data_IF_136529272682
#
_entry.id   IF_136529272682
#
_cell.length_a   1.000
_cell.length_b   1.000
_cell.length_c   1.000
_cell.angle_alpha   90.00
_cell.angle_beta   90.00
_cell.angle_gamma   90.00
#
_symmetry.space_group_name_H-M   'P 1'
#
loop_
_entity.id
_entity.type
_entity.pdbx_description
1 polymer ?
#
# COMPACT_ATOMS: atom_id res chain seq x y z
N UNK A 1 -11.95 -8.59 -17.20
CA UNK A 1 -11.70 -7.12 -16.50
C UNK A 1 -12.64 -5.93 -17.54
N UNK A 2 -12.37 -5.92 -18.65
CA UNK A 2 -13.66 -5.01 -19.92
C UNK A 2 -15.02 -5.54 -19.37
N UNK A 3 -15.62 -6.40 -19.67
CA UNK A 3 -16.64 -7.00 -18.98
C UNK A 3 -17.38 -6.01 -17.96
N UNK A 4 -16.04 -6.18 -16.54
CA UNK A 4 -16.60 -5.56 -15.45
C UNK A 4 -16.57 -4.30 -15.62
N UNK A 5 -15.58 -3.41 -16.07
CA UNK A 5 -15.69 -2.33 -16.86
C UNK A 5 -17.03 -1.09 -17.49
N UNK A 6 -17.52 -2.70 -18.43
CA UNK A 6 -18.74 -2.21 -19.49
C UNK A 6 -19.71 -2.02 -18.85
N UNK A 7 -19.72 -3.56 -18.13
CA UNK A 7 -21.23 -3.49 -16.97
C UNK A 7 -21.36 -2.18 -16.00
N UNK A 8 -20.50 -1.96 -15.13
CA UNK A 8 -20.44 -1.21 -13.83
C UNK A 8 -20.30 0.43 -14.59
N UNK A 9 -18.77 0.67 -15.07
CA UNK A 9 -18.97 2.13 -15.46
C UNK A 9 -19.35 2.77 -16.56
N UNK A 10 -19.60 2.30 -17.68
CA UNK A 10 -20.34 2.88 -18.50
C UNK A 10 -21.90 3.48 -18.68
N UNK A 11 -22.45 2.33 -17.73
CA UNK A 11 -23.84 3.06 -18.06
C UNK A 11 -23.92 4.24 -16.90
N UNK A 12 -22.50 4.50 -15.74
CA UNK A 12 -22.76 5.46 -14.97
C UNK A 12 -22.56 7.02 -15.50
N UNK A 13 -21.26 6.29 -16.19
CA UNK A 13 -20.25 7.76 -17.23
C UNK A 13 -21.43 7.82 -18.22
N UNK A 14 -22.04 7.28 -18.63
CA UNK A 14 -23.50 7.48 -19.89
C UNK A 14 -24.54 8.66 -18.80
N UNK A 15 -24.76 8.48 -17.89
CA UNK A 15 -25.88 9.02 -16.92
C UNK A 15 -25.30 10.37 -16.29
N UNK A 16 -24.33 10.61 -16.62
CA UNK A 16 -23.45 11.60 -15.75
C UNK A 16 -23.59 12.82 -16.54
N UNK A 17 -24.50 13.84 -16.14
CA UNK A 17 -24.85 15.42 -16.63
C UNK A 17 -23.03 16.05 -17.03
N UNK A 18 -22.99 15.83 -18.11
CA UNK A 18 -21.71 16.94 -18.82
C UNK A 18 -22.33 17.97 -18.62
N UNK A 19 -21.11 19.14 -18.26
CA UNK A 19 -21.26 20.75 -18.20
C UNK A 19 -21.30 21.20 -19.78
N UNK A 20 -21.03 20.25 -20.92
CA UNK A 20 -20.60 20.98 -22.48
C UNK A 20 -21.94 19.92 -23.14
N UNK A 21 -22.79 19.09 -22.50
CA UNK A 21 -23.89 18.45 -22.91
C UNK A 21 -25.75 19.37 -22.13
N UNK A 22 -24.85 20.45 -21.66
CA UNK A 22 -26.65 21.27 -21.40
C UNK A 22 -26.86 20.63 -19.40
N UNK A 23 -25.72 20.02 -18.66
CA UNK A 23 -25.94 19.68 -17.52
C UNK A 23 -25.83 20.98 -16.36
N UNK A 24 -27.02 21.58 -15.72
CA UNK A 24 -27.10 22.27 -14.78
C UNK A 24 -26.84 21.80 -13.30
N UNK A 25 -25.96 22.87 -12.87
CA UNK A 25 -25.51 22.53 -11.55
C UNK A 25 -26.11 21.46 -10.35
N UNK A 26 -27.43 21.98 -10.97
CA UNK A 26 -28.17 21.22 -9.92
C UNK A 26 -28.72 19.52 -10.31
N UNK A 27 -28.28 19.38 -11.52
CA UNK A 27 -28.81 17.73 -12.27
C UNK A 27 -27.75 17.04 -11.55
N UNK A 28 -26.17 17.57 -11.61
CA UNK A 28 -25.06 16.68 -10.80
C UNK A 28 -25.64 16.83 -9.14
N UNK A 29 -26.08 17.22 -8.42
CA UNK A 29 -26.25 17.00 -7.06
C UNK A 29 -27.42 16.17 -7.00
N UNK A 30 -28.47 16.08 -7.65
CA UNK A 30 -29.19 15.47 -7.95
C UNK A 30 -28.69 13.91 -8.36
N UNK A 31 -27.77 13.64 -9.48
CA UNK A 31 -27.08 12.56 -9.96
C UNK A 31 -26.17 11.76 -8.13
N UNK A 32 -25.75 12.95 -7.73
CA UNK A 32 -24.85 12.58 -6.56
C UNK A 32 -26.11 11.73 -5.18
N UNK A 33 -26.65 12.23 -5.53
CA UNK A 33 -27.95 12.19 -4.08
C UNK A 33 -28.86 10.54 -4.54
N UNK A 34 -29.12 10.95 -5.62
CA UNK A 34 -29.38 9.52 -6.35
C UNK A 34 -28.69 8.38 -6.42
N UNK A 35 -27.42 8.44 -6.83
CA UNK A 35 -25.66 8.02 -6.11
C UNK A 35 -26.03 7.02 -4.92
N UNK A 36 -25.88 7.88 -3.95
CA UNK A 36 -26.20 7.12 -2.38
C UNK A 36 -27.16 6.77 -2.30
N UNK A 37 -28.48 6.91 -2.25
CA UNK A 37 -29.71 5.90 -2.64
C UNK A 37 -29.64 4.81 -3.33
N UNK A 38 -28.58 4.41 -4.50
CA UNK A 38 -28.81 3.38 -5.37
C UNK A 38 -27.48 2.80 -4.74
N UNK A 39 -26.85 3.45 -3.70
CA UNK A 39 -25.39 2.76 -2.97
C UNK A 39 -26.09 1.55 -2.11
N UNK A 40 -27.55 2.15 -1.50
CA UNK A 40 -28.09 1.21 -0.62
C UNK A 40 -29.18 0.42 -0.94
N UNK A 41 -29.67 1.17 -2.19
CA UNK A 41 -30.96 0.14 -2.59
C UNK A 41 -30.62 -0.86 -3.46
N UNK A 42 -29.53 -1.01 -4.54
CA UNK A 42 -29.17 -2.00 -5.61
C UNK A 42 -28.72 -3.56 -4.82
N UNK A 43 -29.03 -4.74 -5.02
CA UNK A 43 -28.46 -6.02 -4.80
C UNK A 43 -27.10 -6.03 -5.59
N UNK A 44 -26.96 -5.36 -6.72
CA UNK A 44 -26.09 -5.48 -7.42
C UNK A 44 -24.47 -4.70 -7.10
N UNK A 45 -25.09 -3.72 -6.47
CA UNK A 45 -23.67 -2.99 -6.40
C UNK A 45 -23.28 -3.43 -4.95
N UNK A 46 -24.16 -3.58 -3.95
CA UNK A 46 -24.10 -4.60 -2.94
C UNK A 46 -22.96 -5.66 -2.87
N UNK A 47 -23.38 -6.54 -3.96
CA UNK A 47 -22.73 -7.98 -4.70
C UNK A 47 -21.41 -7.28 -5.14
N UNK A 48 -20.38 -6.52 -5.68
CA UNK A 48 -19.75 -6.01 -6.08
C UNK A 48 -18.92 -5.38 -4.67
N UNK A 49 -19.33 -4.51 -4.28
CA UNK A 49 -19.24 -4.23 -2.77
C UNK A 49 -18.34 -5.12 -2.00
N UNK A 50 -19.27 -6.59 -2.09
CA UNK A 50 -18.71 -7.49 -1.09
C UNK A 50 -17.64 -8.09 -1.72
N UNK A 51 -17.83 -8.25 -3.12
CA UNK A 51 -16.72 -9.15 -3.78
C UNK A 51 -15.31 -8.31 -3.54
N UNK A 52 -15.33 -7.00 -3.63
CA UNK A 52 -14.27 -6.13 -3.40
C UNK A 52 -13.78 -5.75 -2.36
N UNK A 53 -14.77 -6.02 -1.23
CA UNK A 53 -14.45 -6.18 0.01
C UNK A 53 -13.47 -7.65 0.52
N UNK A 54 -14.27 -8.64 -0.26
CA UNK A 54 -13.12 -9.84 -0.06
C UNK A 54 -11.98 -9.75 -0.55
N UNK A 55 -11.67 -9.14 -1.90
CA UNK A 55 -10.30 -9.46 -2.65
C UNK A 55 -9.29 -8.36 -1.80
N UNK A 56 -9.98 -7.25 -1.15
CA UNK A 56 -9.31 -6.57 -0.20
C UNK A 56 -8.69 -7.77 0.79
N UNK A 57 -9.45 -8.09 1.47
CA UNK A 57 -9.52 -9.18 2.78
C UNK A 57 -8.45 -10.45 2.54
N UNK A 58 -8.54 -10.78 0.98
CA UNK A 58 -7.80 -11.27 0.67
C UNK A 58 -6.20 -10.85 0.74
N UNK A 59 -6.34 -9.66 0.23
CA UNK A 59 -4.80 -9.03 -0.14
C UNK A 59 -4.13 -8.75 1.19
N UNK A 60 -4.90 -8.35 2.40
CA UNK A 60 -4.58 -7.96 3.23
C UNK A 60 -3.93 -9.57 3.92
N UNK A 61 -4.46 -10.32 3.86
CA UNK A 61 -3.98 -11.99 4.29
C UNK A 61 -2.84 -12.31 3.66
N UNK A 62 -3.35 -12.21 2.46
CA UNK A 62 -1.50 -13.00 1.23
C UNK A 62 -0.48 -12.11 2.00
N UNK A 63 -0.37 -10.87 1.96
CA UNK A 63 0.63 -9.77 1.81
C UNK A 63 1.44 -10.17 3.19
N UNK A 64 1.13 -10.21 4.03
CA UNK A 64 1.86 -10.55 5.51
C UNK A 64 2.33 -12.14 5.39
N UNK A 65 1.31 -12.85 4.71
CA UNK A 65 2.25 -14.47 4.82
C UNK A 65 3.21 -14.58 3.82
N UNK A 66 3.04 -14.05 3.12
CA UNK A 66 4.16 -13.74 1.69
C UNK A 66 5.72 -13.16 2.44
N UNK A 67 5.34 -12.19 3.11
CA UNK A 67 6.48 -11.73 4.18
C UNK A 67 6.57 -12.51 4.80
N UNK A 68 6.28 -12.93 5.79
CA UNK A 68 7.14 -14.19 6.47
C UNK A 68 7.57 -14.94 6.12
N UNK A 69 7.03 -15.96 4.63
CA UNK A 69 7.81 -16.97 4.17
C UNK A 69 9.12 -16.26 3.48
N UNK A 70 9.02 -14.79 2.86
CA UNK A 70 10.66 -14.46 2.98
C UNK A 70 11.56 -14.19 3.53
N UNK A 71 10.81 -14.00 4.82
CA UNK A 71 12.13 -13.33 6.09
C UNK A 71 12.71 -14.88 6.39
N UNK A 72 12.02 -15.83 6.57
CA UNK A 72 12.47 -17.35 7.02
C UNK A 72 13.21 -18.02 6.43
N UNK A 73 13.37 -17.75 4.67
CA UNK A 73 14.23 -18.07 3.56
C UNK A 73 15.49 -17.45 3.98
N UNK A 74 15.45 -16.12 4.09
CA UNK A 74 16.64 -15.00 4.19
C UNK A 74 17.43 -15.56 5.73
N UNK A 75 16.57 -16.23 6.66
CA UNK A 75 17.18 -16.70 7.86
C UNK A 75 18.01 -17.94 7.67
N UNK A 76 17.18 -19.03 6.96
CA UNK A 76 17.52 -20.32 6.27
C UNK A 76 18.76 -20.34 5.38
N UNK A 77 18.86 -19.46 4.78
CA UNK A 77 20.33 -18.97 3.78
C UNK A 77 21.42 -18.82 4.98
N UNK A 78 20.86 -17.97 6.38
CA UNK A 78 21.69 -17.61 7.03
C UNK A 78 22.98 -19.10 8.03
N UNK A 79 21.71 -20.00 7.54
CA UNK A 79 22.12 -21.09 8.35
C UNK A 79 23.02 -22.05 7.77
N UNK A 80 23.41 -21.54 6.35
CA UNK A 80 24.07 -22.33 5.03
C UNK A 80 23.43 -23.79 4.46
N UNK A 81 21.84 -23.30 4.59
CA UNK A 81 21.01 -24.69 4.32
C UNK A 81 20.15 -24.25 3.04
N UNK A 82 20.68 -25.03 2.22
CA UNK A 82 20.26 -24.01 0.54
C UNK A 82 18.98 -25.04 0.76
N UNK A 83 17.71 -24.67 0.23
CA UNK A 83 16.10 -25.18 0.47
C UNK A 83 15.35 -24.20 -0.09
N UNK A 84 13.80 -24.67 -0.50
CA UNK A 84 12.93 -23.91 -1.24
C UNK A 84 12.30 -23.77 0.90
N UNK A 85 12.53 -22.79 1.62
CA UNK A 85 11.70 -23.03 2.80
C UNK A 85 11.21 -21.97 3.48
N UNK A 86 10.79 -21.60 1.97
CA UNK A 86 9.50 -20.38 1.91
C UNK A 86 7.95 -20.75 2.31
N UNK A 87 6.99 -22.00 1.90
CA UNK A 87 6.35 -22.67 2.40
C UNK A 87 6.36 -23.00 4.08
N UNK A 88 6.81 -23.79 4.55
CA UNK A 88 7.60 -23.94 6.20
C UNK A 88 7.69 -22.88 6.47
N UNK A 89 8.36 -21.84 6.32
CA UNK A 89 8.52 -20.76 6.76
C UNK A 89 6.79 -19.54 7.11
N UNK A 90 6.50 -20.06 6.44
CA UNK A 90 4.54 -19.53 6.15
C UNK A 90 3.79 -20.15 6.66
N UNK A 91 4.27 -21.13 7.17
CA UNK A 91 3.28 -22.07 8.08
C UNK A 91 3.97 -21.49 9.49
N UNK A 92 5.12 -21.32 9.83
CA UNK A 92 5.75 -21.42 11.11
C UNK A 92 5.42 -20.08 11.85
N UNK A 93 5.57 -18.84 10.83
CA UNK A 93 6.01 -17.83 10.66
C UNK A 93 4.79 -16.76 10.64
N UNK A 94 3.61 -17.07 10.18
CA UNK A 94 2.58 -16.42 9.60
C UNK A 94 1.91 -15.42 10.44
N UNK A 95 1.22 -16.41 11.73
CA UNK A 95 0.83 -16.17 12.28
C UNK A 95 1.20 -15.15 13.17
N UNK A 96 2.61 -15.12 13.70
CA UNK A 96 3.57 -13.72 14.54
C UNK A 96 2.98 -12.68 13.84
N UNK A 97 3.65 -12.80 12.14
CA UNK A 97 3.78 -12.00 11.12
C UNK A 97 2.61 -11.06 11.02
N UNK A 98 1.73 -11.99 10.65
CA UNK A 98 -0.06 -11.56 10.71
C UNK A 98 -0.27 -10.25 11.65
N UNK A 99 -0.15 -11.01 12.89
CA UNK A 99 -0.43 -10.25 14.15
C UNK A 99 0.25 -8.60 14.18
N UNK A 100 1.89 -8.85 13.80
CA UNK A 100 2.71 -7.39 13.65
C UNK A 100 2.11 -6.73 12.75
N UNK A 101 1.58 -7.27 11.58
CA UNK A 101 0.80 -6.47 10.17
C UNK A 101 -0.01 -5.80 10.84
N UNK A 102 -0.85 -6.72 11.92
CA UNK A 102 -2.42 -5.96 12.58
C UNK A 102 -2.06 -4.89 13.32
N UNK A 103 -0.88 -4.93 13.94
CA UNK A 103 -0.31 -3.71 14.82
C UNK A 103 0.24 -2.56 13.93
N UNK A 104 0.65 -2.96 12.46
CA UNK A 104 1.40 -1.84 11.49
C UNK A 104 0.00 -0.86 11.08
N UNK A 105 -1.25 -2.04 10.97
CA UNK A 105 -2.30 -0.97 10.62
C UNK A 105 -2.76 0.04 11.70
N UNK A 106 -3.28 -1.03 12.41
CA UNK A 106 -3.86 -0.39 13.68
C UNK A 106 -2.76 1.18 14.19
N UNK A 107 -1.74 1.18 14.00
CA UNK A 107 -0.76 2.19 14.32
C UNK A 107 -0.70 3.12 13.21
N UNK A 108 -0.88 2.55 11.99
CA UNK A 108 -1.09 3.64 11.05
C UNK A 108 -2.22 4.45 10.58
N UNK A 109 -3.34 3.97 11.00
CA UNK A 109 -4.49 4.30 11.53
C UNK A 109 -4.92 5.36 12.46
N UNK A 110 -4.10 5.22 13.47
CA UNK A 110 -4.16 5.97 14.85
C UNK A 110 -4.39 7.53 14.17
N UNK A 111 -3.16 7.72 13.71
CA UNK A 111 -3.33 9.52 13.06
C UNK A 111 -4.19 9.72 11.93
N UNK A 112 -4.51 8.81 11.40
CA UNK A 112 -5.94 9.09 10.45
C UNK A 112 -7.51 9.44 11.53
N UNK A 113 -7.25 9.13 12.69
CA UNK A 113 -8.78 9.49 13.61
C UNK A 113 -8.72 10.42 14.00
N UNK A 114 -7.52 11.46 14.11
CA UNK A 114 -7.44 12.59 14.66
C UNK A 114 -7.52 13.95 13.24
N UNK A 115 -6.56 12.96 11.78
CA UNK A 115 -6.91 14.18 10.51
C UNK A 115 -7.90 13.97 9.83
N UNK A 116 -8.20 12.86 10.01
CA UNK A 116 -10.02 12.34 9.58
C UNK A 116 -10.81 14.27 9.25
N UNK A 117 -11.27 14.39 9.96
CA UNK A 117 -12.08 15.07 10.12
C UNK A 117 -11.77 16.49 9.89
N UNK A 118 -10.39 17.08 9.80
CA UNK A 118 -10.07 18.06 9.53
C UNK A 118 -9.47 18.06 7.98
N UNK A 119 -8.91 17.13 7.81
CA UNK A 119 -8.80 16.81 6.26
C UNK A 119 -10.50 16.87 5.22
N UNK A 120 -11.74 15.82 6.22
CA UNK A 120 -12.60 16.22 5.23
C UNK A 120 -13.11 17.22 4.96
N UNK A 121 -13.48 18.32 6.19
CA UNK A 121 -13.57 19.73 6.17
C UNK A 121 -12.69 20.34 5.15
N UNK A 122 -11.62 20.60 4.90
CA UNK A 122 -10.52 20.99 3.99
C UNK A 122 -11.16 20.29 2.60
N UNK A 123 -11.90 19.25 2.44
CA UNK A 123 -11.79 18.77 1.41
C UNK A 123 -13.09 18.94 0.64
N UNK A 124 -14.09 19.19 1.42
CA UNK A 124 -15.29 19.70 1.49
C UNK A 124 -15.40 21.41 0.34
N UNK A 125 -14.23 21.75 1.33
CA UNK A 125 -14.19 23.38 1.06
C UNK A 125 -13.13 23.59 -0.52
N UNK A 126 -12.47 22.52 -0.99
CA UNK A 126 -11.06 22.87 -1.63
C UNK A 126 -12.00 22.48 -2.69
N UNK A 127 -13.41 22.05 -2.98
CA UNK A 127 -13.94 21.54 -4.05
C UNK A 127 -14.11 22.79 -5.40
N UNK A 128 -13.92 24.14 -4.57
CA UNK A 128 -13.73 25.56 -5.32
C UNK A 128 -13.10 25.91 -5.44
N UNK A 129 -11.76 25.61 -4.63
CA UNK A 129 -10.31 26.22 -4.76
C UNK A 129 -9.34 25.70 -4.64
N UNK A 130 -8.30 25.69 -5.80
CA UNK A 130 -7.18 24.60 -5.79
C UNK A 130 -5.99 25.33 -4.89
N UNK A 131 -5.91 26.27 -4.29
CA UNK A 131 -4.96 26.99 -3.27
C UNK A 131 -5.23 26.19 -1.41
N UNK A 132 -6.53 25.92 -1.36
CA UNK A 132 -6.91 24.71 -0.47
C UNK A 132 -6.09 23.68 -0.35
N UNK A 133 -6.16 22.77 -1.05
CA UNK A 133 -5.65 21.56 -1.83
C UNK A 133 -3.82 21.59 -1.33
N UNK A 134 -3.34 22.47 -1.84
CA UNK A 134 -1.91 22.85 -1.14
C UNK A 134 -1.76 22.61 0.17
N UNK A 135 -2.78 23.26 0.74
CA UNK A 135 -2.84 23.24 2.45
C UNK A 135 -3.01 21.63 2.90
N UNK A 136 -3.16 20.87 1.99
CA UNK A 136 -3.76 19.56 2.68
C UNK A 136 -2.37 18.68 2.74
N UNK A 137 -1.46 19.10 1.41
CA UNK A 137 -0.20 18.48 1.34
C UNK A 137 0.54 18.24 2.64
N UNK A 138 1.10 19.26 3.31
CA UNK A 138 1.96 18.70 4.70
C UNK A 138 1.50 17.99 5.82
N UNK A 139 -0.39 17.98 5.30
CA UNK A 139 -0.46 16.39 6.28
C UNK A 139 -0.39 15.64 6.20
N UNK A 140 -0.58 15.05 4.70
CA UNK A 140 -0.65 14.20 3.64
C UNK A 140 1.05 13.87 3.89
N UNK A 141 2.46 13.96 3.92
CA UNK A 141 3.79 14.03 4.18
C UNK A 141 3.89 13.74 5.74
N UNK A 142 3.00 14.26 6.62
CA UNK A 142 3.79 14.41 8.00
C UNK A 142 2.85 13.27 8.33
N UNK A 143 1.81 12.73 7.40
CA UNK A 143 1.26 11.38 8.27
C UNK A 143 2.64 10.11 7.26
N UNK A 144 2.70 10.27 6.08
CA UNK A 144 3.38 9.30 5.60
C UNK A 144 4.66 8.89 6.14
N UNK A 145 5.50 10.18 6.47
CA UNK A 145 6.57 10.47 7.17
C UNK A 145 6.07 9.09 8.46
N UNK A 146 5.30 9.38 9.31
CA UNK A 146 4.85 8.81 10.67
C UNK A 146 4.66 7.30 10.20
N UNK A 147 3.57 6.75 9.31
CA UNK A 147 3.30 5.99 8.72
C UNK A 147 5.21 4.71 7.91
N UNK A 148 5.94 5.37 7.55
CA UNK A 148 7.18 5.21 7.22
C UNK A 148 8.13 4.82 8.36
N UNK A 149 8.15 5.59 9.47
CA UNK A 149 8.91 5.58 10.42
C UNK A 149 8.21 4.24 11.19
N UNK A 150 6.69 4.10 11.76
CA UNK A 150 6.29 2.91 12.10
C UNK A 150 6.60 1.36 11.20
N UNK A 151 6.72 1.78 9.98
CA UNK A 151 6.64 0.69 9.49
C UNK A 151 8.22 -0.17 9.36
N UNK A 152 9.42 0.43 9.65
CA UNK A 152 11.12 0.44 9.61
C UNK A 152 10.74 0.14 11.12
N UNK A 153 10.21 0.56 12.43
CA UNK A 153 10.73 0.00 13.49
C UNK A 153 10.11 -1.40 13.22
N UNK A 154 8.45 -1.70 13.57
CA UNK A 154 7.90 -3.32 13.40
C UNK A 154 8.55 -4.28 12.24
N UNK A 155 9.24 -3.54 11.37
CA UNK A 155 10.20 -4.48 10.24
C UNK A 155 11.46 -5.12 10.90
N UNK A 156 12.51 -4.19 11.88
CA UNK A 156 13.23 -4.42 12.48
C UNK A 156 12.86 -5.38 13.97
N UNK A 157 12.02 -5.31 14.20
CA UNK A 157 11.23 -5.82 15.45
C UNK A 157 10.43 -7.28 15.05
N UNK A 158 10.34 -7.50 13.79
CA UNK A 158 9.89 -9.11 12.96
C UNK A 158 11.28 -10.08 12.76
N UNK A 159 12.63 -8.83 12.55
CA UNK A 159 13.70 -9.32 12.12
C UNK A 159 14.02 -9.99 13.65
N UNK A 160 13.83 -9.17 14.61
CA UNK A 160 14.94 -9.50 16.17
C UNK A 160 14.14 -11.01 16.52
N UNK A 161 12.32 -10.85 16.47
CA UNK A 161 11.87 -12.12 16.82
C UNK A 161 11.98 -13.59 15.97
N UNK A 162 11.97 -13.15 14.64
CA UNK A 162 12.57 -14.68 13.50
C UNK A 162 13.88 -14.99 13.86
N UNK A 163 14.86 -14.12 14.23
CA UNK A 163 16.24 -14.63 15.11
C UNK A 163 16.48 -14.94 16.23
N UNK A 164 15.41 -14.97 16.88
CA UNK A 164 15.55 -15.62 18.39
C UNK A 164 16.39 -14.25 19.37
N UNK A 165 17.29 -13.35 18.64
CA UNK A 165 18.60 -12.53 18.78
C UNK A 165 17.03 -11.41 20.30
N UNK A 166 16.11 -11.63 20.21
CA UNK A 166 15.24 -10.51 20.86
C UNK A 166 15.12 -9.01 20.63
N UNK A 167 13.04 -8.65 20.56
CA UNK A 167 12.88 -7.71 19.64
C UNK A 167 13.22 -6.32 20.36
N UNK A 168 13.20 -6.08 21.50
CA UNK A 168 14.41 -5.01 22.13
C UNK A 168 15.32 -4.75 21.54
N UNK A 169 16.47 -5.45 21.52
CA UNK A 169 17.72 -6.05 20.66
C UNK A 169 17.93 -5.12 19.81
N UNK A 170 16.99 -6.12 18.60
CA UNK A 170 16.86 -5.36 17.55
C UNK A 170 16.71 -4.59 16.99
N UNK A 171 15.34 -3.12 18.10
CA UNK A 171 15.07 -1.65 17.86
C UNK A 171 16.54 -1.16 18.14
N UNK A 172 16.77 -1.76 19.20
CA UNK A 172 18.11 -0.56 19.38
C UNK A 172 18.85 -0.54 18.56
N UNK A 173 19.31 -1.75 17.51
CA UNK A 173 20.44 -1.39 16.66
C UNK A 173 19.46 -0.88 14.99
N UNK A 174 18.58 -0.75 14.82
CA UNK A 174 17.46 0.04 14.33
C UNK A 174 17.51 1.02 14.63
N UNK A 175 17.50 2.04 15.64
CA UNK A 175 17.88 3.11 16.32
C UNK A 175 19.53 3.38 16.06
N UNK A 176 20.41 2.97 15.93
CA UNK A 176 21.77 3.14 15.22
C UNK A 176 21.94 2.90 14.42
N UNK A 177 21.35 2.64 13.40
CA UNK A 177 20.95 2.36 12.16
C UNK A 177 20.00 2.96 10.83
N UNK A 178 19.77 4.26 11.97
CA UNK A 178 18.25 4.49 11.01
C UNK A 178 18.41 5.70 9.86
N UNK A 179 19.56 6.39 10.04
CA UNK A 179 20.34 7.21 8.76
C UNK A 179 20.53 6.03 7.29
N UNK A 180 21.34 4.77 7.57
CA UNK A 180 21.45 3.92 6.35
C UNK A 180 20.30 3.44 6.41
N UNK A 181 19.48 3.10 6.97
CA UNK A 181 18.33 2.27 6.85
C UNK A 181 17.08 3.29 5.70
N UNK A 182 17.17 4.33 6.30
CA UNK A 182 16.24 5.25 5.34
C UNK A 182 16.98 5.86 4.03
N UNK A 183 18.13 5.76 4.16
CA UNK A 183 18.67 5.91 2.68
C UNK A 183 18.71 4.85 1.96
N UNK A 184 18.28 3.90 2.12
CA UNK A 184 18.17 2.73 1.23
C UNK A 184 16.84 2.82 1.05
N UNK A 185 15.78 3.28 2.03
CA UNK A 185 14.27 3.31 1.46
C UNK A 185 14.07 4.64 0.47
N UNK A 186 14.83 4.97 1.13
CA UNK A 186 14.48 6.29 -0.25
C UNK A 186 14.78 6.41 -1.67
N UNK A 187 16.05 5.34 -1.34
CA UNK A 187 16.49 4.71 -3.15
C UNK A 187 15.92 4.34 -3.86
N UNK A 188 15.30 3.04 -3.12
CA UNK A 188 14.52 1.84 -3.46
C UNK A 188 12.74 2.77 -3.64
N UNK A 189 12.28 3.38 -3.35
CA UNK A 189 11.07 4.08 -3.16
C UNK A 189 11.25 4.98 -4.18
N UNK A 190 12.52 5.99 -4.66
CA UNK A 190 12.34 6.64 -5.58
C UNK A 190 12.37 6.01 -6.74
N UNK A 191 13.00 4.92 -6.62
CA UNK A 191 13.32 3.82 -8.38
C UNK A 191 12.08 3.24 -8.46
N UNK A 192 10.52 3.17 -7.26
CA UNK A 192 9.59 2.57 -7.28
C UNK A 192 8.66 3.61 -7.91
N UNK A 193 8.78 4.69 -7.83
CA UNK A 193 8.25 5.75 -7.84
C UNK A 193 8.48 6.20 -9.41
N UNK A 194 9.48 6.32 -9.88
CA UNK A 194 10.13 6.39 -11.51
C UNK A 194 9.30 5.44 -12.29
N UNK A 195 9.31 4.25 -11.29
CA UNK A 195 8.51 2.97 -12.51
C UNK A 195 7.23 3.56 -13.05
N UNK A 196 6.50 4.41 -11.72
CA UNK A 196 5.05 4.45 -11.51
C UNK A 196 4.79 5.33 -12.52
N UNK A 197 5.79 6.05 -12.41
CA UNK A 197 5.65 7.83 -13.45
C UNK A 197 5.53 7.09 -14.64
N UNK A 198 6.56 6.58 -15.27
CA UNK A 198 6.70 5.67 -16.66
C UNK A 198 5.74 4.98 -16.89
N UNK A 199 5.51 4.35 -16.05
CA UNK A 199 3.88 3.46 -16.37
C UNK A 199 2.95 4.20 -16.75
N UNK A 200 2.65 5.21 -15.57
CA UNK A 200 1.50 6.52 -15.97
C UNK A 200 1.93 6.92 -17.27
N UNK A 201 2.92 7.83 -17.52
CA UNK A 201 2.73 8.37 -18.91
C UNK A 201 2.54 7.84 -20.09
N UNK A 202 3.21 6.25 -19.99
CA UNK A 202 3.04 5.36 -21.52
C UNK A 202 1.51 4.88 -21.18
N UNK A 203 0.81 4.84 -20.26
CA UNK A 203 -0.59 4.97 -20.28
C UNK A 203 -1.70 6.50 -20.83
N UNK A 204 -0.99 7.24 -20.86
CA UNK A 204 -1.29 8.60 -21.09
C UNK A 204 -1.17 7.99 -23.27
N UNK A 205 0.06 8.18 -23.63
CA UNK A 205 0.13 7.94 -24.91
C UNK A 205 0.49 6.84 -25.68
N UNK A 206 0.05 5.79 -24.78
CA UNK A 206 -0.66 4.56 -25.64
C UNK A 206 -1.72 4.08 -25.19
N UNK A 207 -2.85 4.54 -25.35
CA UNK A 207 -3.70 3.87 -24.83
C UNK A 207 -4.15 2.48 -25.75
N UNK A 208 -4.52 1.64 -24.84
CA UNK A 208 -5.04 -0.10 -25.45
C UNK A 208 -4.37 -1.23 -25.22
N UNK A 209 -3.67 -2.36 -25.80
CA UNK A 209 -3.32 -3.60 -25.33
C UNK A 209 -2.34 -3.37 -24.47
N UNK A 210 -1.10 -2.45 -24.71
CA UNK A 210 0.20 -2.32 -24.90
C UNK A 210 0.01 -1.65 -23.00
N UNK A 211 -0.94 -0.71 -23.14
CA UNK A 211 -0.95 0.33 -21.37
C UNK A 211 -1.73 -1.17 -21.06
N UNK A 212 -2.60 -2.12 -20.94
CA UNK A 212 -2.97 -3.01 -19.88
C UNK A 212 -1.60 -4.20 -19.96
N UNK A 213 -1.01 -4.21 -20.66
CA UNK A 213 0.31 -5.45 -20.48
C UNK A 213 1.42 -4.59 -19.81
N UNK A 214 1.67 -3.75 -19.81
CA UNK A 214 2.57 -2.60 -19.52
C UNK A 214 2.40 -2.22 -17.98
N UNK A 215 0.79 -2.20 -17.66
CA UNK A 215 0.35 -2.38 -16.07
C UNK A 215 0.38 -3.01 -15.75
N UNK A 216 -0.30 -4.14 -15.87
CA UNK A 216 0.44 -5.78 -15.41
C UNK A 216 1.60 -6.15 -15.06
N UNK A 217 2.81 -5.51 -16.02
CA UNK A 217 4.00 -6.32 -15.76
C UNK A 217 4.82 -4.97 -14.95
N UNK A 218 4.06 -3.87 -14.52
CA UNK A 218 4.80 -3.22 -13.52
C UNK A 218 4.49 -3.42 -12.49
N UNK A 219 3.68 -4.79 -11.60
CA UNK A 219 3.61 -5.52 -10.65
C UNK A 219 4.68 -5.64 -10.11
N UNK A 220 5.53 -6.72 -11.04
CA UNK A 220 6.96 -7.56 -10.75
C UNK A 220 7.88 -6.53 -10.57
N UNK A 221 8.52 -5.24 -11.16
CA UNK A 221 9.62 -4.73 -10.81
C UNK A 221 9.32 -3.95 -9.10
N UNK A 222 7.97 -3.88 -8.88
CA UNK A 222 7.45 -3.30 -7.85
C UNK A 222 8.10 -4.41 -6.78
N UNK A 223 7.71 -5.84 -6.74
CA UNK A 223 7.86 -6.63 -5.72
C UNK A 223 9.71 -6.94 -5.99
N UNK A 224 10.02 -6.89 -6.79
CA UNK A 224 11.30 -7.17 -6.61
C UNK A 224 11.92 -5.83 -5.67
N UNK A 225 11.59 -4.84 -6.09
CA UNK A 225 12.39 -3.49 -4.95
C UNK A 225 11.57 -3.66 -3.59
N UNK A 226 10.11 -4.45 -3.25
CA UNK A 226 10.12 -4.45 -1.89
C UNK A 226 10.92 -5.90 -1.37
N UNK A 227 11.00 -6.82 -2.24
CA UNK A 227 12.14 -8.09 -2.21
C UNK A 227 13.47 -7.50 -1.46
N UNK A 228 13.76 -6.37 -2.66
CA UNK A 228 15.70 -6.45 -2.30
C UNK A 228 15.46 -5.07 -1.52
N UNK A 229 14.37 -4.45 -1.31
CA UNK A 229 14.72 -3.66 -0.08
C UNK A 229 14.47 -4.25 1.68
N UNK A 230 13.90 -5.40 1.59
CA UNK A 230 13.22 -6.59 2.96
C UNK A 230 15.10 -6.69 3.30
N UNK A 231 16.01 -7.29 1.69
CA UNK A 231 16.51 -8.21 1.87
C UNK A 231 18.11 -7.51 2.12
N UNK A 232 18.56 -6.12 1.26
CA UNK A 232 18.88 -5.11 1.97
C UNK A 232 19.12 -4.40 3.38
N UNK A 233 17.55 -4.49 4.05
CA UNK A 233 17.49 -3.32 5.59
C UNK A 233 18.21 -4.97 6.36
N UNK A 234 17.84 -6.67 5.92
CA UNK A 234 17.96 -7.33 6.50
C UNK A 234 19.57 -7.58 6.72
N UNK A 235 20.52 -7.24 5.79
CA UNK A 235 21.78 -7.32 5.65
C UNK A 235 22.48 -6.24 6.52
N UNK A 236 21.78 -4.97 6.26
CA UNK A 236 22.61 -3.71 7.33
C UNK A 236 22.10 -4.19 8.78
N UNK A 237 20.97 -5.31 9.17
CA UNK A 237 20.93 -5.48 10.37
C UNK A 237 21.50 -6.36 10.77
N UNK A 238 22.22 -7.93 10.06
CA UNK A 238 22.86 -8.73 9.85
C UNK A 238 24.00 -7.85 10.42
N UNK A 239 24.42 -7.06 9.48
CA UNK A 239 26.46 -6.81 9.75
C UNK A 239 26.28 -6.12 10.91
N UNK A 240 25.32 -5.34 11.74
CA UNK A 240 25.06 -4.57 13.25
C UNK A 240 25.09 -5.94 14.58
N UNK A 241 24.09 -6.49 14.07
CA UNK A 241 23.69 -7.67 15.10
C UNK A 241 24.74 -8.71 15.29
N UNK A 242 25.64 -8.91 14.45
CA UNK A 242 26.51 -9.84 14.57
C UNK A 242 27.44 -9.45 13.83
N UNK A 243 28.57 -8.11 14.54
CA UNK A 243 29.68 -8.12 13.89
C UNK A 243 30.65 -9.14 13.77
N UNK A 244 31.04 -9.57 12.89
CA UNK A 244 32.35 -10.52 12.50
C UNK A 244 33.69 -9.52 12.77
#
# INVERSE_FOLDING_TARGET
MYGFIRSAIVPILLRYPDKDAGGSGMGRLLYYVEGQFSLDTDPTIRTWLWMFLGFVVLRLLLSPFIRAGLLHELHQERKGERGLFFFPGMKLYGFPVFIFSLIEWVLGLLPLYWLAPKMYGLFLSSFLNYSLLLHLVPYVLAWLIYIFIVRLFLLYMQFGYTSGTGMFSSLFICLKSLIPAIGISIILGAAGLVLLLVCGVTGIYCPGLPALLIRQLSSLPSTLFKMWGISAQYHLWRSKAFPQ
#
